data_IF_226571534203
#
_entry.id   IF_226571534203
#
_cell.length_a   1.000
_cell.length_b   1.000
_cell.length_c   1.000
_cell.angle_alpha   90.00
_cell.angle_beta   90.00
_cell.angle_gamma   90.00
#
_symmetry.space_group_name_H-M   'P 1'
#
loop_
_entity.id
_entity.type
_entity.pdbx_description
1 polymer ?
#
# COMPACT_ATOMS: atom_id res chain seq x y z
N UNK A 1 35.26 28.40 -36.07
CA UNK A 1 35.54 27.74 -35.14
C UNK A 1 34.02 27.57 -33.65
N UNK A 2 34.08 29.20 -33.07
CA UNK A 2 33.87 28.61 -31.84
C UNK A 2 32.15 29.00 -31.71
N UNK A 3 31.45 29.49 -32.73
CA UNK A 3 29.80 29.09 -32.70
C UNK A 3 29.38 27.70 -32.76
N UNK A 4 30.33 26.59 -33.85
CA UNK A 4 30.06 25.41 -33.69
C UNK A 4 30.18 24.77 -32.31
N UNK A 5 30.89 25.11 -31.22
CA UNK A 5 30.95 24.55 -30.32
C UNK A 5 30.40 25.25 -28.83
N UNK A 6 29.61 26.06 -29.53
CA UNK A 6 28.32 27.00 -28.58
C UNK A 6 26.87 26.29 -29.12
N UNK A 7 26.75 25.63 -30.12
CA UNK A 7 25.66 25.37 -30.65
C UNK A 7 25.48 23.61 -30.00
N UNK A 8 27.06 23.14 -30.12
CA UNK A 8 27.06 21.95 -29.74
C UNK A 8 26.31 21.44 -27.92
N UNK A 9 26.94 22.69 -27.31
CA UNK A 9 27.19 22.49 -25.82
C UNK A 9 25.06 23.03 -25.46
N UNK A 10 24.65 23.40 -26.43
CA UNK A 10 23.22 23.79 -26.64
C UNK A 10 22.72 23.20 -26.08
N UNK A 11 22.54 22.05 -27.10
CA UNK A 11 21.82 20.66 -27.72
C UNK A 11 22.41 19.38 -26.75
N UNK A 12 23.57 19.39 -25.90
CA UNK A 12 23.68 18.88 -24.71
C UNK A 12 22.55 18.98 -23.45
N UNK A 13 22.65 20.17 -23.45
CA UNK A 13 21.72 20.78 -21.93
C UNK A 13 20.97 20.83 -22.76
N UNK A 14 20.07 21.01 -23.88
CA UNK A 14 18.32 20.25 -24.31
C UNK A 14 18.05 19.42 -23.88
N UNK A 15 18.87 17.92 -24.10
CA UNK A 15 18.70 16.80 -24.18
C UNK A 15 18.47 16.57 -22.68
N UNK A 16 19.08 17.37 -21.60
CA UNK A 16 18.75 17.10 -20.00
C UNK A 16 17.59 17.60 -19.64
N UNK A 17 16.60 18.49 -20.06
CA UNK A 17 15.25 18.63 -19.69
C UNK A 17 14.58 17.87 -20.20
N UNK A 18 14.27 16.97 -21.03
CA UNK A 18 13.18 15.63 -20.52
C UNK A 18 13.34 14.73 -20.09
N UNK A 19 14.44 14.23 -18.56
CA UNK A 19 14.65 13.30 -18.33
C UNK A 19 13.50 13.82 -16.62
N UNK A 20 12.71 14.49 -16.62
CA UNK A 20 11.81 14.74 -15.34
C UNK A 20 11.01 13.88 -15.53
N UNK A 21 10.88 12.75 -14.40
CA UNK A 21 9.90 11.67 -14.77
C UNK A 21 8.77 12.57 -13.77
N UNK A 22 7.77 13.01 -14.52
CA UNK A 22 6.59 14.27 -14.55
C UNK A 22 5.17 13.20 -14.45
N UNK A 23 5.25 12.05 -14.49
CA UNK A 23 3.86 11.13 -14.28
C UNK A 23 4.36 11.01 -12.54
N UNK A 24 3.57 11.00 -11.77
CA UNK A 24 2.86 10.41 -10.48
C UNK A 24 2.69 8.64 -10.72
N UNK A 25 3.46 7.98 -10.19
CA UNK A 25 3.32 6.47 -10.33
C UNK A 25 1.70 5.80 -10.02
N UNK A 26 1.10 6.53 -8.64
CA UNK A 26 -0.11 6.16 -8.50
C UNK A 26 -1.14 7.33 -8.48
N UNK A 27 -1.82 7.50 -10.57
CA UNK A 27 -2.79 8.97 -10.45
C UNK A 27 -4.09 8.36 -9.58
N UNK A 28 -4.64 9.55 -9.40
CA UNK A 28 -5.52 9.29 -8.21
C UNK A 28 -6.65 8.92 -8.70
N UNK A 29 -7.13 8.90 -10.05
CA UNK A 29 -8.39 8.31 -10.78
C UNK A 29 -8.27 6.94 -10.75
N UNK A 30 -6.76 6.30 -10.63
CA UNK A 30 -6.52 4.73 -10.47
C UNK A 30 -6.34 4.12 -9.20
N UNK A 31 -6.42 5.16 -8.10
CA UNK A 31 -5.81 4.43 -6.80
C UNK A 31 -6.25 3.33 -6.63
N UNK A 32 -7.67 2.84 -6.63
CA UNK A 32 -8.78 1.77 -6.09
C UNK A 32 -7.95 0.62 -6.75
N UNK A 33 -7.78 1.23 -8.02
CA UNK A 33 -7.35 -0.10 -8.95
C UNK A 33 -5.61 -0.63 -8.54
N UNK A 34 -5.16 0.44 -8.56
CA UNK A 34 -3.37 0.29 -7.97
C UNK A 34 -3.44 -0.51 -6.88
N UNK A 35 -4.11 -0.15 -5.58
CA UNK A 35 -4.38 -0.53 -4.25
C UNK A 35 -4.50 -2.57 -4.74
N UNK A 36 -5.76 -2.57 -5.41
CA UNK A 36 -6.17 -3.90 -5.63
C UNK A 36 -5.09 -4.69 -6.22
N UNK A 37 -4.24 -3.95 -7.14
CA UNK A 37 -3.42 -4.96 -7.66
C UNK A 37 -2.17 -4.77 -7.04
N UNK A 38 -2.23 -4.13 -6.04
CA UNK A 38 -0.70 -4.42 -5.38
C UNK A 38 -1.03 -5.84 -4.16
N UNK A 39 -2.29 -5.47 -3.90
CA UNK A 39 -2.63 -6.53 -2.78
C UNK A 39 -2.92 -8.17 -3.54
N UNK A 40 -3.35 -7.94 -4.30
CA UNK A 40 -3.62 -9.72 -5.04
C UNK A 40 -1.99 -9.96 -5.89
N UNK A 41 -1.50 -9.12 -5.97
CA UNK A 41 0.05 -9.31 -6.89
C UNK A 41 0.96 -9.69 -5.71
N UNK A 42 0.69 -8.89 -5.10
CA UNK A 42 2.23 -8.92 -3.55
C UNK A 42 1.87 -9.63 -2.75
N UNK A 43 0.60 -9.99 -2.50
CA UNK A 43 0.09 -10.53 -1.08
C UNK A 43 -1.20 -11.74 -1.30
N UNK A 44 -1.53 -12.07 -2.18
CA UNK A 44 -2.26 -12.71 -3.04
C UNK A 44 -3.87 -12.49 -2.17
N UNK A 45 -4.30 -11.38 -2.01
CA UNK A 45 -5.28 -10.67 -1.56
C UNK A 45 -6.24 -11.05 -2.46
N UNK A 46 -7.69 -11.16 -2.77
CA UNK A 46 -8.41 -11.14 -3.61
C UNK A 46 -9.61 -10.28 -3.21
N UNK A 47 -10.63 -9.53 -3.49
CA UNK A 47 -11.95 -8.70 -2.81
C UNK A 47 -11.56 -7.51 -2.20
N UNK A 48 -10.44 -7.02 -2.24
CA UNK A 48 -10.42 -6.04 -1.25
C UNK A 48 -11.12 -4.43 -1.66
N UNK A 49 -12.21 -4.01 -1.11
CA UNK A 49 -12.64 -2.57 -1.20
C UNK A 49 -12.01 -1.66 -0.72
N UNK A 50 -11.68 -0.26 -1.31
CA UNK A 50 -11.10 0.59 -1.14
C UNK A 50 -12.32 2.15 -1.58
N UNK A 51 -12.51 2.48 -0.40
CA UNK A 51 -13.42 3.50 -0.13
C UNK A 51 -13.21 5.01 -0.09
N UNK A 52 -13.28 5.82 -0.67
CA UNK A 52 -12.33 7.63 -0.56
C UNK A 52 -13.65 8.56 -0.23
N UNK A 53 -13.82 9.01 1.08
CA UNK A 53 -14.51 10.24 1.10
C UNK A 53 -13.60 11.04 1.85
N UNK A 54 -13.54 12.29 0.72
CA UNK A 54 -12.86 13.65 0.91
C UNK A 54 -11.32 13.29 0.84
N UNK A 55 -10.80 13.01 2.47
CA UNK A 55 -9.49 13.08 1.97
C UNK A 55 -9.16 12.05 3.38
N UNK A 56 -9.86 11.14 3.20
CA UNK A 56 -9.93 9.71 4.04
C UNK A 56 -9.85 8.71 3.36
N UNK A 57 -9.04 7.59 3.35
CA UNK A 57 -9.00 6.51 2.68
C UNK A 57 -9.24 4.89 3.74
N UNK A 58 -10.83 4.89 3.05
CA UNK A 58 -11.05 3.63 3.94
C UNK A 58 -10.34 2.23 3.13
N UNK A 59 -10.07 0.99 3.40
CA UNK A 59 -9.51 -0.08 2.55
C UNK A 59 -10.28 -1.18 4.00
N UNK A 60 -10.81 -1.86 2.94
CA UNK A 60 -11.03 -3.50 3.88
C UNK A 60 -10.19 -4.39 3.21
N UNK A 61 -9.68 -4.76 4.21
CA UNK A 61 -8.74 -6.12 3.60
C UNK A 61 -9.26 -7.55 4.72
N UNK A 62 -9.87 -8.04 3.42
CA UNK A 62 -10.09 -9.60 3.63
C UNK A 62 -8.92 -10.67 3.70
N UNK A 63 -8.89 -10.76 5.34
CA UNK A 63 -7.85 -12.09 5.93
C UNK A 63 -8.01 -13.29 6.31
N UNK A 64 -7.64 -14.09 5.55
CA UNK A 64 -7.94 -15.70 5.96
C UNK A 64 -6.83 -15.86 7.56
N UNK A 65 -7.79 -16.13 8.60
CA UNK A 65 -6.88 -16.75 9.79
C UNK A 65 -6.35 -15.56 10.45
N UNK A 66 -7.03 -14.40 10.60
CA UNK A 66 -6.46 -13.30 11.11
C UNK A 66 -6.41 -13.71 12.52
N UNK A 67 -6.72 -14.71 13.31
CA UNK A 67 -7.27 -14.90 14.89
C UNK A 67 -6.46 -16.40 15.15
N UNK A 68 -5.77 -16.96 15.55
CA UNK A 68 -4.95 -18.61 15.56
C UNK A 68 -6.27 -18.80 16.59
N UNK A 69 -7.28 -18.80 16.58
CA UNK A 69 -7.77 -20.02 17.16
C UNK A 69 -9.26 -20.04 16.92
N UNK A 70 -9.42 -21.63 16.44
CA UNK A 70 -10.69 -22.06 15.56
C UNK A 70 -11.20 -21.83 16.75
N UNK A 71 -12.63 -21.08 17.52
CA UNK A 71 -13.39 -20.55 18.28
C UNK A 71 -13.84 -22.15 18.73
N UNK A 72 -14.13 -22.82 17.93
CA UNK A 72 -14.90 -23.98 18.18
C UNK A 72 -14.19 -24.82 18.50
N UNK A 73 -12.88 -25.21 18.68
CA UNK A 73 -11.95 -26.31 18.89
C UNK A 73 -11.20 -26.10 20.47
N UNK A 74 -10.87 -24.85 20.47
CA UNK A 74 -10.16 -24.20 21.30
C UNK A 74 -11.22 -24.30 23.10
N UNK A 75 -12.51 -23.88 22.63
CA UNK A 75 -13.31 -24.01 23.57
C UNK A 75 -13.79 -25.42 24.51
N UNK A 76 -14.44 -26.52 22.99
CA UNK A 76 -14.39 -27.12 23.43
C UNK A 76 -13.52 -28.70 24.37
N UNK A 77 -11.92 -27.89 23.78
CA UNK A 77 -10.81 -28.79 24.55
C UNK A 77 -10.52 -28.19 26.03
N UNK A 78 -11.29 -27.60 26.53
CA UNK A 78 -11.07 -26.71 28.13
C UNK A 78 -9.64 -26.09 27.89
N UNK A 79 -9.22 -25.45 27.00
CA UNK A 79 -7.58 -25.01 27.02
C UNK A 79 -7.19 -23.82 26.89
N UNK A 80 -9.06 -22.97 27.48
CA UNK A 80 -8.91 -21.57 27.00
C UNK A 80 -8.69 -21.03 28.75
N UNK A 81 -7.51 -20.99 29.11
CA UNK A 81 -6.70 -20.31 30.84
C UNK A 81 -7.35 -18.60 30.57
N UNK A 82 -7.22 -18.05 29.24
CA UNK A 82 -7.43 -17.19 29.52
C UNK A 82 -7.91 -16.24 28.16
N UNK A 83 -8.99 -15.27 28.08
CA UNK A 83 -9.96 -15.29 27.19
C UNK A 83 -9.20 -14.38 26.00
N UNK A 84 -8.42 -13.30 26.38
CA UNK A 84 -8.01 -12.57 25.79
C UNK A 84 -6.93 -13.09 24.26
N UNK A 85 -6.22 -14.47 24.64
CA UNK A 85 -5.42 -14.77 23.57
C UNK A 85 -6.09 -15.43 22.73
N UNK A 86 -7.44 -15.52 22.45
CA UNK A 86 -8.36 -16.00 21.51
C UNK A 86 -8.10 -15.25 20.15
N UNK A 87 -8.21 -13.57 20.93
CA UNK A 87 -8.39 -12.69 19.51
C UNK A 87 -6.59 -12.08 19.79
N UNK A 88 -6.15 -12.56 19.74
CA UNK A 88 -3.89 -12.15 19.45
C UNK A 88 -4.22 -12.98 18.12
N UNK A 89 -3.79 -12.08 17.00
CA UNK A 89 -3.61 -12.47 16.04
C UNK A 89 -2.71 -13.42 15.78
N UNK A 90 -2.53 -14.11 14.45
CA UNK A 90 -1.70 -14.68 14.09
C UNK A 90 0.04 -14.09 14.14
N UNK A 91 1.07 -14.58 14.22
CA UNK A 91 2.01 -13.72 13.79
C UNK A 91 1.83 -13.38 12.21
N UNK A 92 1.69 -14.28 11.35
CA UNK A 92 2.09 -14.80 9.79
C UNK A 92 0.74 -13.40 9.56
N UNK A 93 -0.98 -13.75 9.93
CA UNK A 93 -1.69 -12.53 9.51
C UNK A 93 -1.17 -10.98 10.05
N UNK A 94 -0.53 -11.51 11.25
CA UNK A 94 0.08 -9.50 11.80
C UNK A 94 0.74 -9.16 10.41
N UNK A 95 1.94 -9.91 10.24
CA UNK A 95 2.91 -9.96 9.50
C UNK A 95 2.82 -9.40 8.21
N UNK A 96 1.64 -9.78 7.52
CA UNK A 96 0.41 -10.02 6.40
C UNK A 96 -0.03 -8.30 6.53
N UNK A 97 -0.71 -7.99 7.71
CA UNK A 97 -1.40 -6.69 7.81
C UNK A 97 -0.33 -4.99 7.62
N UNK A 98 1.05 -5.77 8.00
CA UNK A 98 1.87 -4.82 8.32
C UNK A 98 2.25 -4.43 6.76
N UNK A 99 2.38 -5.51 6.12
CA UNK A 99 3.06 -5.28 4.91
C UNK A 99 2.52 -4.48 3.98
N UNK A 100 0.87 -5.16 4.23
CA UNK A 100 -0.04 -4.04 2.93
C UNK A 100 -0.08 -3.00 3.71
N UNK A 101 -0.33 -2.38 5.08
CA UNK A 101 -0.03 -1.00 5.18
C UNK A 101 0.74 -0.13 4.57
N UNK A 102 2.33 -0.92 4.94
CA UNK A 102 3.36 -0.52 4.14
C UNK A 102 3.61 0.16 2.27
N UNK A 103 2.47 -0.91 1.77
CA UNK A 103 2.75 -0.98 0.23
C UNK A 103 1.37 0.36 0.23
N UNK A 104 0.33 -0.01 0.79
CA UNK A 104 -0.31 1.26 1.18
C UNK A 104 0.47 2.98 0.94
N UNK A 105 1.28 2.81 2.34
CA UNK A 105 2.37 3.84 2.50
C UNK A 105 2.53 4.19 0.80
N UNK A 106 3.09 3.19 0.48
CA UNK A 106 3.93 3.73 -0.93
C UNK A 106 3.28 4.13 -1.84
N UNK A 107 1.90 3.46 -2.18
CA UNK A 107 1.15 4.43 -3.19
C UNK A 107 0.74 5.88 -2.63
N UNK A 108 -0.17 6.25 -1.37
CA UNK A 108 -0.25 7.12 -1.06
C UNK A 108 0.75 8.18 -0.77
N UNK A 109 1.99 8.20 -0.44
CA UNK A 109 3.47 9.13 -0.81
C UNK A 109 3.08 9.58 -2.30
N UNK A 110 2.82 8.38 -3.01
CA UNK A 110 3.11 8.92 -4.21
C UNK A 110 2.12 8.95 -5.10
N UNK A 111 1.20 9.14 -5.08
CA UNK A 111 -0.17 9.96 -6.09
C UNK A 111 0.30 11.30 -5.95
N UNK A 112 -0.82 11.96 -6.81
CA UNK A 112 -1.61 13.09 -7.16
C UNK A 112 -2.05 13.68 -6.22
N UNK A 113 -2.79 13.09 -5.37
CA UNK A 113 -4.42 13.45 -4.66
C UNK A 113 -3.19 13.42 -2.91
N UNK A 114 -3.92 15.05 -2.79
CA UNK A 114 -3.27 15.60 -1.39
C UNK A 114 -4.53 15.20 -0.18
N UNK A 115 -4.03 13.61 0.23
CA UNK A 115 -4.13 13.67 1.91
C UNK A 115 -3.59 14.31 2.50
N UNK A 116 -4.66 14.43 3.65
CA UNK A 116 -3.84 15.95 4.94
C UNK A 116 -3.07 14.63 5.65
N UNK A 117 -3.18 14.13 6.29
CA UNK A 117 -2.41 13.51 6.99
C UNK A 117 -2.83 11.65 6.59
N UNK A 118 -1.25 11.15 7.01
CA UNK A 118 -1.39 9.27 6.47
C UNK A 118 -0.65 8.84 8.47
N UNK A 119 -1.69 8.43 8.74
CA UNK A 119 -1.02 7.52 10.53
C UNK A 119 -1.51 5.96 9.76
N UNK A 120 -0.18 5.23 10.50
CA UNK A 120 -0.04 4.36 10.34
C UNK A 120 0.31 3.16 12.03
N UNK A 121 -0.68 2.90 12.55
CA UNK A 121 -1.20 2.12 13.55
C UNK A 121 -0.79 0.68 13.85
N UNK A 122 0.11 -0.02 14.48
CA UNK A 122 0.52 -1.22 14.45
C UNK A 122 0.04 -1.65 15.82
#
# INVERSE_FOLDING_TARGET
MKTKWLLLTLLVCLSSAGAGCSAKSYPSENLKESLAKICREEYGISNIEVKIAGDTLGVYLPLDKLFAADFKGSVIAGKVRNLETLFEPSPEALEKVEDVLFSISRVLLSTDRDFKFYMVQA
#
